data_IF_892058044589
#
_entry.id   IF_892058044589
#
_cell.length_a   1.000
_cell.length_b   1.000
_cell.length_c   1.000
_cell.angle_alpha   90.00
_cell.angle_beta   90.00
_cell.angle_gamma   90.00
#
_symmetry.space_group_name_H-M   'P 1'
#
loop_
_entity.id
_entity.type
_entity.pdbx_description
1 polymer ?
#
# COMPACT_ATOMS: atom_id res chain seq x y z
N UNK A 1 -12.13 -18.74 -4.38
CA UNK A 1 -10.95 -18.17 -4.54
C UNK A 1 -10.53 -17.37 -3.37
N UNK A 2 -9.82 -17.72 -2.27
CA UNK A 2 -9.32 -16.79 -1.54
C UNK A 2 -8.72 -15.36 -1.78
N UNK A 3 -8.87 -14.52 -1.32
CA UNK A 3 -8.95 -13.26 -1.51
C UNK A 3 -7.40 -12.70 -0.95
N UNK A 4 -6.07 -12.39 -2.07
CA UNK A 4 -4.98 -12.79 -1.26
C UNK A 4 -5.12 -11.28 -0.69
N UNK A 5 -5.05 -10.85 0.27
CA UNK A 5 -4.67 -9.13 1.00
C UNK A 5 -3.49 -8.88 0.27
N UNK A 6 -3.43 -7.43 -0.50
CA UNK A 6 -2.20 -7.17 -0.98
C UNK A 6 -2.07 -5.76 -0.69
N UNK A 7 -0.60 -4.91 -0.20
CA UNK A 7 -0.79 -4.00 0.51
C UNK A 7 0.55 -2.81 0.13
N UNK A 8 0.64 -1.70 -0.60
CA UNK A 8 1.16 -0.87 -0.99
C UNK A 8 1.63 0.36 -0.78
N UNK A 9 2.75 1.00 -0.22
CA UNK A 9 3.32 1.89 0.21
C UNK A 9 3.94 2.91 -0.64
N UNK A 10 3.14 4.28 -0.86
CA UNK A 10 3.74 5.05 -2.01
C UNK A 10 4.41 6.22 -1.18
N UNK A 11 5.36 6.46 -1.74
CA UNK A 11 5.94 7.82 -1.70
C UNK A 11 5.72 8.74 -2.35
N UNK A 12 5.44 10.11 -2.39
CA UNK A 12 5.60 11.06 -3.31
C UNK A 12 6.31 12.68 -2.92
N UNK A 13 6.77 13.00 -3.04
CA UNK A 13 7.63 14.28 -3.20
C UNK A 13 6.87 15.21 -3.88
N UNK A 14 5.79 16.18 -3.60
CA UNK A 14 5.57 16.81 -4.69
C UNK A 14 6.83 18.43 -4.67
N UNK A 15 7.75 18.98 -4.13
CA UNK A 15 8.89 19.92 -4.35
C UNK A 15 9.66 19.16 -5.71
N UNK A 16 10.01 17.62 -5.93
CA UNK A 16 10.66 17.54 -6.98
C UNK A 16 10.32 17.24 -7.94
N UNK A 17 8.79 16.98 -8.19
CA UNK A 17 7.46 16.78 -9.82
C UNK A 17 7.97 15.74 -10.20
N UNK A 18 8.36 14.45 -9.64
CA UNK A 18 8.79 13.34 -9.80
C UNK A 18 7.53 12.52 -9.51
N UNK A 19 7.23 11.50 -10.11
CA UNK A 19 5.91 10.46 -10.20
C UNK A 19 5.96 9.64 -8.44
N UNK A 20 5.11 9.87 -8.34
CA UNK A 20 5.20 8.92 -6.90
C UNK A 20 5.33 7.53 -7.19
N UNK A 21 6.01 6.63 -6.11
CA UNK A 21 7.27 6.06 -6.40
C UNK A 21 6.98 4.90 -5.09
N UNK A 22 6.69 3.32 -5.46
CA UNK A 22 6.54 2.38 -4.63
C UNK A 22 7.50 2.13 -3.72
N UNK A 23 7.49 2.36 -2.30
CA UNK A 23 8.69 2.05 -1.50
C UNK A 23 8.64 0.74 -0.70
N UNK A 24 7.49 -0.06 -0.43
CA UNK A 24 7.41 -1.64 -0.11
C UNK A 24 5.72 -1.43 -0.38
N UNK A 25 5.75 -3.36 -0.91
CA UNK A 25 4.57 -4.04 -1.24
C UNK A 25 4.77 -5.38 -0.65
N UNK A 26 3.35 -5.52 -0.32
CA UNK A 26 3.34 -6.92 0.21
C UNK A 26 2.09 -7.83 0.03
N UNK A 27 2.07 -8.99 0.05
CA UNK A 27 0.52 -9.83 0.24
C UNK A 27 0.56 -10.83 2.01
N UNK A 28 -0.87 -10.93 1.91
CA UNK A 28 -1.17 -11.71 3.12
C UNK A 28 -0.41 -10.93 4.53
N UNK A 29 0.76 -11.99 4.79
CA UNK A 29 1.19 -11.34 6.08
C UNK A 29 1.73 -10.44 5.66
N UNK A 30 2.42 -9.72 4.59
CA UNK A 30 3.33 -8.94 4.68
C UNK A 30 2.53 -7.73 4.23
N UNK A 31 1.03 -7.61 3.78
CA UNK A 31 -0.36 -6.84 3.62
C UNK A 31 -0.09 -6.35 5.28
N UNK A 32 -0.46 -7.08 5.62
CA UNK A 32 -1.18 -6.92 7.67
C UNK A 32 0.26 -6.26 8.18
N UNK A 33 1.52 -6.42 7.88
CA UNK A 33 2.81 -5.35 8.56
C UNK A 33 2.58 -4.52 8.32
N UNK A 34 2.44 -4.41 7.06
CA UNK A 34 2.28 -2.86 6.05
C UNK A 34 1.32 -1.47 6.72
N UNK A 35 0.10 -2.55 6.60
CA UNK A 35 -1.30 -1.65 7.28
C UNK A 35 -0.54 -1.40 8.89
N UNK A 36 -0.24 -2.36 9.50
CA UNK A 36 0.41 -2.37 10.96
C UNK A 36 1.07 -0.54 11.51
N UNK A 37 2.25 -0.94 10.41
CA UNK A 37 3.49 -0.38 10.57
C UNK A 37 2.51 1.37 9.97
N UNK A 38 1.76 1.28 8.79
CA UNK A 38 1.14 2.99 8.61
C UNK A 38 0.45 3.20 9.71
N UNK A 39 -0.35 2.37 10.22
CA UNK A 39 -1.39 3.18 11.64
C UNK A 39 -0.39 3.32 12.56
N UNK A 40 0.18 2.62 13.06
CA UNK A 40 1.46 2.80 14.10
C UNK A 40 1.78 4.66 13.80
N UNK A 41 2.10 4.81 12.42
CA UNK A 41 3.38 5.94 12.72
C UNK A 41 1.83 6.85 11.67
N UNK A 42 0.42 6.93 12.12
CA UNK A 42 -0.61 7.70 11.56
C UNK A 42 -0.61 8.09 10.00
N UNK A 43 -0.14 7.12 9.39
CA UNK A 43 -0.04 7.23 7.75
C UNK A 43 -1.36 7.13 6.75
N UNK A 44 -1.94 7.86 6.28
CA UNK A 44 -3.22 7.66 5.72
C UNK A 44 -2.87 6.32 4.85
N UNK A 45 -4.16 5.77 5.09
CA UNK A 45 -4.54 3.99 4.24
C UNK A 45 -5.50 4.32 3.57
N UNK A 46 -5.94 3.73 2.34
CA UNK A 46 -6.94 3.45 1.62
C UNK A 46 -7.05 2.17 0.93
N UNK A 47 -7.77 1.34 1.42
CA UNK A 47 -8.67 0.22 1.11
C UNK A 47 -9.43 0.61 -0.71
N UNK A 48 -8.75 -0.12 -1.42
CA UNK A 48 -9.50 -0.66 -2.71
C UNK A 48 -9.85 -2.00 -3.15
N UNK A 49 -11.16 -1.90 -3.16
CA UNK A 49 -12.00 -3.36 -3.52
C UNK A 49 -10.75 -4.17 -4.76
N UNK A 50 -10.77 -5.55 -4.73
CA UNK A 50 -10.24 -6.33 -5.69
C UNK A 50 -10.25 -5.72 -6.90
N UNK A 51 -9.61 -5.28 -7.32
CA UNK A 51 -9.60 -4.82 -8.92
C UNK A 51 -9.64 -6.56 -9.39
N UNK A 52 -10.43 -6.10 -10.58
CA UNK A 52 -10.74 -7.42 -11.09
C UNK A 52 -9.62 -7.33 -11.94
N UNK A 53 -8.65 -8.58 -11.91
CA UNK A 53 -7.72 -8.58 -13.09
C UNK A 53 -8.40 -8.68 -14.60
N UNK A 54 -7.17 -7.55 -14.97
CA UNK A 54 -7.96 -7.50 -16.94
C UNK A 54 -6.48 -8.67 -17.52
#
# INVERSE_FOLDING_TARGET
MEETRQAIALRYDPLRGDAPVITAQGTALLAQRIETMARSAEFPSIATPASPRS
#
